data_IF_533254711846
#
_entry.id   IF_533254711846
#
_cell.length_a   1.000
_cell.length_b   1.000
_cell.length_c   1.000
_cell.angle_alpha   90.00
_cell.angle_beta   90.00
_cell.angle_gamma   90.00
#
_symmetry.space_group_name_H-M   'P 1'
#
loop_
_entity.id
_entity.type
_entity.pdbx_description
1 polymer ?
#
# COMPACT_ATOMS: atom_id res chain seq x y z
N UNK A 1 -36.56 -2.37 56.68
CA UNK A 1 -37.23 -1.58 57.17
C UNK A 1 -36.51 0.65 56.52
N UNK A 2 -37.95 0.73 56.13
CA UNK A 2 -37.65 2.02 55.60
C UNK A 2 -37.06 2.12 54.22
N UNK A 3 -37.61 1.96 52.85
CA UNK A 3 -38.81 2.87 52.47
C UNK A 3 -38.31 4.16 52.42
N UNK A 4 -38.79 5.64 51.33
CA UNK A 4 -39.09 5.11 50.04
C UNK A 4 -38.41 6.69 49.17
N UNK A 5 -38.77 6.84 48.06
CA UNK A 5 -40.08 7.56 47.51
C UNK A 5 -39.40 7.68 46.00
N UNK A 6 -40.11 7.10 45.06
CA UNK A 6 -40.25 7.65 43.42
C UNK A 6 -40.91 9.24 43.80
N UNK A 7 -40.31 9.97 42.31
CA UNK A 7 -40.78 10.98 41.80
C UNK A 7 -40.58 11.26 40.57
N UNK A 8 -41.66 11.04 39.77
CA UNK A 8 -42.01 10.77 38.10
C UNK A 8 -41.92 11.95 38.11
N UNK A 9 -41.19 12.84 36.84
CA UNK A 9 -42.28 14.00 35.44
C UNK A 9 -41.35 13.47 34.32
N UNK A 10 -42.34 13.37 33.38
CA UNK A 10 -42.29 13.17 31.60
C UNK A 10 -41.78 14.45 31.05
N UNK A 11 -41.22 14.37 30.24
CA UNK A 11 -41.40 15.38 29.06
C UNK A 11 -41.04 14.36 27.49
N UNK A 12 -42.18 14.42 26.65
CA UNK A 12 -42.66 14.46 25.39
C UNK A 12 -41.34 13.33 24.53
N UNK A 13 -42.09 12.67 23.61
CA UNK A 13 -41.77 12.38 22.51
C UNK A 13 -41.66 13.42 21.16
N UNK A 14 -40.64 13.69 20.91
CA UNK A 14 -40.42 13.89 19.23
C UNK A 14 -39.47 13.33 19.01
N UNK A 15 -40.42 12.15 18.07
CA UNK A 15 -39.83 11.17 16.72
C UNK A 15 -38.88 12.10 16.15
N UNK A 16 -37.87 12.49 16.53
CA UNK A 16 -36.85 12.66 15.09
C UNK A 16 -36.55 11.15 14.35
N UNK A 17 -37.38 10.59 13.91
CA UNK A 17 -37.33 9.24 13.17
C UNK A 17 -36.25 10.85 11.67
N UNK A 18 -35.87 11.36 11.67
CA UNK A 18 -34.40 11.21 10.78
C UNK A 18 -34.47 10.08 9.88
N UNK A 19 -34.98 10.50 8.79
CA UNK A 19 -34.90 9.32 7.52
C UNK A 19 -33.29 9.41 7.46
N UNK A 20 -32.30 8.26 7.87
CA UNK A 20 -31.00 7.52 7.67
C UNK A 20 -31.76 6.99 6.41
N UNK A 21 -31.84 7.48 5.56
CA UNK A 21 -31.45 6.65 3.90
C UNK A 21 -29.53 7.19 3.95
N UNK A 22 -29.52 6.53 4.69
CA UNK A 22 -28.15 6.69 4.66
C UNK A 22 -28.43 5.78 3.01
N UNK A 23 -27.98 6.76 1.93
CA UNK A 23 -27.45 6.09 0.85
C UNK A 23 -26.95 4.89 0.93
N UNK A 24 -27.22 3.68 0.95
CA UNK A 24 -26.45 2.59 0.53
C UNK A 24 -25.82 2.63 -0.30
N UNK A 25 -24.51 3.46 -0.14
CA UNK A 25 -23.61 3.60 -1.24
C UNK A 25 -23.80 2.41 -2.25
N UNK A 26 -24.15 1.71 -3.20
CA UNK A 26 -23.77 0.18 -3.36
C UNK A 26 -22.93 -0.01 -4.51
N UNK A 27 -22.02 -0.60 -2.66
CA UNK A 27 -20.80 -1.07 -3.05
C UNK A 27 -20.32 -1.87 -4.20
N UNK A 28 -19.67 -1.21 -5.35
CA UNK A 28 -19.27 -1.37 -6.48
C UNK A 28 -19.09 -2.81 -6.47
N UNK A 29 -19.34 -3.83 -7.35
CA UNK A 29 -18.92 -5.03 -7.63
C UNK A 29 -17.62 -5.11 -8.54
N UNK A 30 -16.25 -5.87 -7.70
CA UNK A 30 -15.35 -5.62 -8.64
C UNK A 30 -16.10 -6.42 -10.24
N UNK A 31 -15.86 -5.87 -11.25
CA UNK A 31 -16.00 -6.20 -13.22
C UNK A 31 -14.76 -7.23 -13.38
N UNK A 32 -15.26 -8.06 -14.05
CA UNK A 32 -13.78 -8.59 -14.93
C UNK A 32 -14.30 -8.11 -16.62
N UNK A 33 -12.75 -7.93 -17.76
CA UNK A 33 -11.49 -7.85 -16.93
C UNK A 33 -11.33 -6.85 -15.87
N UNK A 34 -10.22 -7.18 -15.37
CA UNK A 34 -9.66 -6.26 -14.42
C UNK A 34 -8.21 -6.27 -14.24
N UNK A 35 -7.86 -4.49 -14.09
CA UNK A 35 -6.36 -4.58 -14.09
C UNK A 35 -6.49 -3.52 -12.73
N UNK A 36 -5.73 -3.76 -11.85
CA UNK A 36 -5.11 -2.45 -10.67
C UNK A 36 -3.71 -2.45 -10.49
N UNK A 37 -3.26 -1.47 -10.33
CA UNK A 37 -1.94 -1.02 -10.21
C UNK A 37 -2.09 -0.13 -8.51
N UNK A 38 -0.95 -0.46 -7.98
CA UNK A 38 -0.35 0.49 -6.57
C UNK A 38 0.93 0.53 -7.08
N UNK A 39 1.76 1.49 -6.26
CA UNK A 39 3.16 2.46 -5.88
C UNK A 39 2.89 2.48 -4.28
N UNK A 40 4.27 1.95 -3.24
CA UNK A 40 4.15 2.30 -2.31
C UNK A 40 5.87 2.93 -2.14
N UNK A 41 5.85 4.23 -1.69
CA UNK A 41 7.16 5.16 -1.73
C UNK A 41 7.26 5.46 -0.13
N UNK A 42 8.55 4.65 -0.49
CA UNK A 42 8.82 4.82 1.55
C UNK A 42 10.29 5.41 1.59
N UNK A 43 10.57 6.58 2.64
CA UNK A 43 11.94 7.12 2.75
C UNK A 43 12.42 7.27 4.34
N UNK A 44 13.05 6.58 4.31
CA UNK A 44 14.12 7.26 5.38
C UNK A 44 15.64 8.36 5.55
N UNK A 45 15.96 9.23 6.09
CA UNK A 45 16.72 10.09 6.33
C UNK A 45 17.28 9.98 7.45
N UNK A 46 18.70 9.27 8.13
CA UNK A 46 19.16 9.51 9.10
C UNK A 46 20.57 10.35 9.00
N UNK A 47 21.36 11.14 9.71
CA UNK A 47 22.13 11.86 9.99
C UNK A 47 22.74 12.29 11.22
N UNK A 48 24.22 11.87 11.34
CA UNK A 48 24.77 12.59 12.44
C UNK A 48 25.92 13.53 11.98
N UNK A 49 26.78 13.71 12.89
CA UNK A 49 27.60 14.80 12.71
C UNK A 49 28.97 14.00 11.92
N UNK A 50 29.26 12.92 11.69
CA UNK A 50 30.37 12.23 10.92
C UNK A 50 29.67 11.36 9.90
N UNK A 51 28.73 11.27 9.44
CA UNK A 51 27.88 10.06 8.95
C UNK A 51 26.61 10.79 8.23
N UNK A 52 26.15 10.18 7.29
CA UNK A 52 24.52 10.35 6.65
C UNK A 52 24.26 9.12 6.04
N UNK A 53 22.78 8.35 5.79
CA UNK A 53 22.18 7.73 5.46
C UNK A 53 20.97 7.84 4.98
N UNK A 54 20.91 7.14 3.95
CA UNK A 54 19.44 7.64 2.93
C UNK A 54 19.11 6.43 2.10
N UNK A 55 18.02 5.84 2.53
CA UNK A 55 17.00 4.54 2.30
C UNK A 55 15.72 5.34 1.60
N UNK A 56 15.96 4.53 0.25
CA UNK A 56 14.58 4.43 -0.28
C UNK A 56 14.08 3.67 -0.59
N UNK A 57 13.05 3.02 -0.49
CA UNK A 57 12.18 1.76 -0.66
C UNK A 57 10.79 2.07 -1.86
N UNK A 58 11.13 1.29 -2.94
CA UNK A 58 9.56 1.78 -3.52
C UNK A 58 9.14 -0.15 -3.47
N UNK A 59 7.79 -0.37 -3.17
CA UNK A 59 7.06 -1.62 -4.21
C UNK A 59 6.19 -0.87 -4.88
N UNK A 60 5.93 -1.73 -5.91
CA UNK A 60 4.49 -1.71 -7.01
C UNK A 60 4.04 -2.73 -7.04
N UNK A 61 2.89 -3.07 -6.98
CA UNK A 61 2.22 -4.64 -7.64
C UNK A 61 1.02 -3.80 -8.32
N UNK A 62 0.96 -4.71 -9.52
CA UNK A 62 0.00 -4.67 -10.58
C UNK A 62 -0.54 -6.27 -10.25
N UNK A 63 -2.22 -6.25 -10.14
CA UNK A 63 -3.06 -7.47 -10.45
C UNK A 63 -3.89 -6.96 -11.53
N UNK A 64 -3.74 -8.24 -12.50
CA UNK A 64 -4.77 -8.46 -13.26
C UNK A 64 -5.34 -9.80 -13.40
N UNK A 65 -6.73 -9.57 -13.49
CA UNK A 65 -7.84 -10.67 -13.58
C UNK A 65 -8.51 -10.91 -15.19
N UNK A 66 -8.27 -11.91 -16.08
CA UNK A 66 -9.18 -11.27 -17.29
C UNK A 66 -10.59 -11.98 -17.30
N UNK A 67 -11.01 -11.64 -18.40
CA UNK A 67 -12.22 -12.81 -18.17
C UNK A 67 -12.98 -13.90 -17.98
N UNK A 68 -12.31 -14.95 -18.27
CA UNK A 68 -12.12 -16.38 -17.92
C UNK A 68 -11.67 -16.49 -16.44
N UNK A 69 -11.23 -15.34 -15.55
CA UNK A 69 -10.83 -15.89 -14.14
C UNK A 69 -9.27 -16.28 -14.20
N UNK A 70 -8.60 -16.37 -15.26
CA UNK A 70 -7.09 -16.22 -15.47
C UNK A 70 -6.66 -14.51 -14.51
N UNK A 71 -5.75 -14.90 -13.31
CA UNK A 71 -5.12 -14.08 -12.43
C UNK A 71 -4.48 -13.91 -12.48
N UNK A 72 -2.98 -12.70 -12.56
CA UNK A 72 -1.80 -12.53 -12.46
C UNK A 72 -1.49 -11.51 -11.29
N UNK A 73 -0.42 -11.56 -10.46
CA UNK A 73 -0.34 -10.10 -9.42
C UNK A 73 1.44 -10.33 -9.77
N UNK A 74 1.79 -9.35 -10.26
CA UNK A 74 3.35 -8.91 -10.31
C UNK A 74 3.60 -8.17 -9.22
N UNK A 75 4.64 -8.14 -8.25
CA UNK A 75 5.32 -7.29 -7.57
C UNK A 75 6.80 -7.18 -7.51
N UNK A 76 6.78 -5.45 -7.78
CA UNK A 76 8.43 -5.31 -7.69
C UNK A 76 8.90 -4.88 -6.58
N UNK A 77 9.96 -4.92 -5.73
CA UNK A 77 10.58 -3.95 -4.41
C UNK A 77 11.83 -3.33 -4.98
N UNK A 78 11.89 -2.73 -4.70
CA UNK A 78 13.33 -1.75 -4.88
C UNK A 78 13.96 -1.06 -3.78
N UNK A 79 15.00 -1.17 -3.07
CA UNK A 79 15.61 -0.42 -2.13
C UNK A 79 16.91 0.11 -2.68
N UNK A 80 16.96 1.39 -2.40
CA UNK A 80 18.55 1.80 -2.44
C UNK A 80 18.95 2.59 -1.43
N UNK A 81 20.08 2.44 -0.92
CA UNK A 81 20.92 2.66 0.26
C UNK A 81 22.02 3.63 -0.12
N UNK A 82 21.84 4.81 0.55
CA UNK A 82 23.22 5.64 0.79
C UNK A 82 23.87 6.00 1.58
N UNK A 83 25.21 5.48 1.72
CA UNK A 83 25.81 5.69 3.01
C UNK A 83 26.93 6.81 2.87
N UNK A 84 27.39 7.62 3.80
CA UNK A 84 28.68 8.34 3.04
C UNK A 84 28.66 9.57 4.77
N UNK A 85 29.59 10.61 4.11
CA UNK A 85 29.99 11.47 4.77
C UNK A 85 28.58 12.27 5.38
N UNK A 86 28.37 13.02 6.54
CA UNK A 86 27.37 13.91 6.39
C UNK A 86 27.59 15.39 5.85
N UNK A 87 26.63 15.67 5.74
CA UNK A 87 26.85 17.06 4.92
C UNK A 87 28.04 18.14 4.93
N UNK A 88 28.14 18.50 6.15
CA UNK A 88 28.97 19.03 6.69
C UNK A 88 30.46 18.53 6.66
N UNK A 89 30.87 16.90 6.68
CA UNK A 89 32.37 16.18 6.50
C UNK A 89 32.57 16.33 4.99
N UNK A 90 31.31 16.46 4.18
CA UNK A 90 30.85 16.78 2.59
C UNK A 90 31.73 17.85 2.27
N UNK A 91 31.50 19.04 2.79
CA UNK A 91 32.05 20.25 2.68
C UNK A 91 33.81 20.64 3.18
N UNK A 92 34.02 19.16 4.24
CA UNK A 92 35.10 19.34 4.77
C UNK A 92 36.20 18.73 3.39
N UNK A 93 35.78 17.59 2.52
CA UNK A 93 36.25 17.07 1.41
C UNK A 93 36.51 15.51 1.17
N UNK A 94 35.56 15.18 2.39
CA UNK A 94 34.96 14.02 2.46
C UNK A 94 34.01 13.67 1.51
N UNK A 95 34.45 12.57 0.26
CA UNK A 95 33.37 12.36 -0.32
C UNK A 95 33.20 10.93 -0.98
N UNK A 96 33.38 10.12 -0.16
CA UNK A 96 33.21 8.89 -0.65
C UNK A 96 31.37 8.68 0.38
N UNK A 97 30.64 8.04 -0.63
CA UNK A 97 29.52 7.59 -0.85
C UNK A 97 29.16 5.80 -1.00
N UNK A 98 28.84 5.07 -0.44
CA UNK A 98 28.62 3.49 -1.38
C UNK A 98 27.01 3.93 -1.36
N UNK A 99 26.60 3.18 -2.70
CA UNK A 99 25.48 3.08 -3.06
C UNK A 99 25.01 1.28 -2.80
N UNK A 100 24.05 1.36 -2.27
CA UNK A 100 23.29 -0.19 -2.74
C UNK A 100 22.23 -0.57 -2.96
N UNK A 101 21.80 -0.99 -4.33
CA UNK A 101 20.59 -1.35 -4.86
C UNK A 101 20.12 -2.33 -4.80
N UNK A 102 18.95 -3.08 -4.10
CA UNK A 102 18.34 -4.17 -4.34
C UNK A 102 17.02 -4.36 -4.73
N UNK A 103 16.44 -5.21 -5.47
CA UNK A 103 15.37 -5.51 -5.78
C UNK A 103 15.05 -7.15 -5.79
N UNK A 104 13.62 -6.85 -5.84
CA UNK A 104 13.48 -8.23 -5.74
C UNK A 104 11.62 -7.71 -6.25
N UNK A 105 11.70 -9.18 -7.34
CA UNK A 105 10.66 -9.39 -8.33
C UNK A 105 10.14 -10.78 -8.02
N UNK A 106 8.81 -10.89 -7.58
CA UNK A 106 7.89 -11.66 -7.37
C UNK A 106 6.82 -11.72 -8.87
N UNK A 107 6.40 -13.09 -8.97
CA UNK A 107 5.18 -12.79 -10.10
C UNK A 107 4.27 -14.19 -9.56
N UNK A 108 3.03 -13.95 -10.27
CA UNK A 108 1.77 -14.77 -9.36
C UNK A 108 0.96 -15.55 -9.97
N UNK A 109 0.84 -16.74 -10.47
CA UNK A 109 -0.07 -16.69 -11.37
C UNK A 109 -1.84 -17.61 -10.60
N UNK A 110 -2.64 -17.50 -11.47
CA UNK A 110 -3.39 -18.39 -10.82
C UNK A 110 -5.11 -18.35 -11.05
N UNK A 111 -6.20 -18.25 -10.39
CA UNK A 111 -7.24 -18.03 -10.69
C UNK A 111 -8.01 -17.10 -9.30
N UNK A 112 -9.04 -16.24 -10.25
CA UNK A 112 -9.74 -15.18 -9.42
C UNK A 112 -11.14 -15.68 -10.26
N UNK A 113 -12.19 -15.22 -8.63
CA UNK A 113 -13.34 -16.09 -8.48
C UNK A 113 -14.22 -15.10 -8.04
N UNK A 114 -15.41 -14.47 -8.62
CA UNK A 114 -16.55 -13.53 -7.69
C UNK A 114 -17.64 -14.47 -6.59
N UNK A 115 -17.03 -14.15 -5.68
CA UNK A 115 -18.31 -14.07 -4.85
C UNK A 115 -18.85 -13.30 -4.52
N UNK A 116 -19.87 -12.91 -5.03
CA UNK A 116 -21.00 -11.95 -4.83
C UNK A 116 -20.30 -10.41 -4.58
N UNK A 117 -20.03 -9.85 -3.79
CA UNK A 117 -19.11 -8.41 -3.56
C UNK A 117 -17.48 -8.67 -3.53
N UNK A 118 -17.41 -9.77 -3.74
CA UNK A 118 -15.86 -9.86 -3.14
C UNK A 118 -15.17 -10.69 -4.47
N UNK A 119 -13.98 -10.27 -4.64
CA UNK A 119 -12.86 -11.26 -5.60
C UNK A 119 -12.18 -11.95 -4.69
N UNK A 120 -12.10 -13.38 -4.79
CA UNK A 120 -11.47 -14.44 -4.38
C UNK A 120 -10.33 -14.46 -5.03
N UNK A 121 -8.52 -14.45 -4.91
CA UNK A 121 -7.57 -14.54 -5.81
C UNK A 121 -6.97 -16.05 -5.15
N UNK A 122 -6.63 -17.06 -6.00
CA UNK A 122 -5.67 -18.41 -5.49
C UNK A 122 -4.95 -18.16 -6.39
N UNK A 123 -3.50 -18.16 -5.73
CA UNK A 123 -2.65 -17.73 -6.79
C UNK A 123 -1.27 -18.69 -6.16
N UNK A 124 -0.76 -19.06 -7.25
CA UNK A 124 0.50 -19.69 -7.27
C UNK A 124 1.77 -18.96 -7.60
N UNK A 125 3.18 -18.84 -6.51
CA UNK A 125 4.18 -18.04 -7.32
C UNK A 125 4.67 -18.51 -8.32
N UNK A 126 4.94 -18.51 -9.32
CA UNK A 126 5.87 -19.27 -10.65
C UNK A 126 7.64 -18.41 -10.40
N UNK A 127 7.37 -17.18 -10.79
CA UNK A 127 8.83 -16.67 -10.70
C UNK A 127 9.21 -15.80 -9.30
N UNK A 128 10.69 -15.85 -8.93
CA UNK A 128 11.45 -14.58 -7.95
C UNK A 128 12.26 -14.62 -8.52
N UNK A 129 12.83 -13.54 -8.39
CA UNK A 129 14.37 -12.86 -8.66
C UNK A 129 14.49 -11.85 -7.77
N UNK A 130 15.78 -12.09 -7.22
CA UNK A 130 16.29 -11.14 -6.18
C UNK A 130 18.12 -10.76 -6.59
N UNK A 131 18.60 -9.27 -6.68
CA UNK A 131 19.77 -9.14 -6.72
C UNK A 131 19.79 -8.00 -5.84
N UNK A 132 21.08 -7.89 -5.58
CA UNK A 132 21.84 -6.67 -4.38
C UNK A 132 23.23 -6.32 -5.52
N UNK A 133 23.49 -5.22 -5.67
CA UNK A 133 24.29 -4.33 -6.33
C UNK A 133 24.72 -3.50 -5.53
N UNK A 134 26.47 -3.33 -5.52
CA UNK A 134 27.01 -2.19 -4.90
C UNK A 134 28.09 -2.08 -5.63
N UNK A 135 27.48 -0.23 -6.10
CA UNK A 135 28.77 -0.18 -7.25
C UNK A 135 28.30 1.50 -8.01
N UNK A 136 28.95 1.51 -8.76
CA UNK A 136 29.06 2.57 -9.86
C UNK A 136 28.64 1.99 -11.59
N UNK A 137 27.02 2.69 -12.28
CA UNK A 137 26.94 2.00 -13.61
C UNK A 137 25.63 1.36 -13.55
N UNK A 138 25.35 0.80 -14.68
CA UNK A 138 24.55 0.00 -14.84
C UNK A 138 24.42 -1.34 -13.94
N UNK A 139 22.85 -1.18 -13.35
CA UNK A 139 22.58 -2.34 -13.06
C UNK A 139 22.52 -4.06 -13.42
N UNK A 140 23.11 -5.23 -13.30
CA UNK A 140 22.91 -6.78 -14.57
C UNK A 140 21.87 -7.04 -14.12
N UNK A 141 21.19 -7.72 -15.28
CA UNK A 141 19.81 -8.19 -15.23
C UNK A 141 19.42 -9.49 -14.39
N UNK A 142 18.28 -8.89 -13.80
CA UNK A 142 17.36 -9.65 -12.69
C UNK A 142 18.26 -11.30 -13.01
N UNK A 143 18.72 -12.03 -12.46
CA UNK A 143 18.16 -13.46 -12.29
C UNK A 143 16.79 -13.47 -11.80
N UNK A 144 16.02 -14.69 -12.70
CA UNK A 144 15.22 -15.65 -12.33
C UNK A 144 15.21 -16.91 -11.90
N UNK A 145 14.33 -17.57 -10.80
CA UNK A 145 14.37 -18.35 -10.58
C UNK A 145 12.80 -18.95 -10.12
N UNK A 146 12.38 -20.46 -10.38
CA UNK A 146 11.11 -20.40 -10.42
C UNK A 146 11.36 -20.56 -8.30
N UNK A 147 10.07 -20.26 -8.36
CA UNK A 147 9.56 -20.18 -6.78
C UNK A 147 8.08 -21.24 -6.40
N UNK A 148 8.19 -21.63 -5.19
CA UNK A 148 6.73 -22.56 -4.68
C UNK A 148 5.97 -21.77 -3.67
N UNK A 149 5.44 -20.71 -3.80
CA UNK A 149 4.49 -20.60 -2.65
C UNK A 149 3.10 -19.98 -3.30
N UNK A 150 2.23 -20.10 -2.05
CA UNK A 150 0.80 -19.52 -2.66
C UNK A 150 0.19 -18.84 -1.90
N UNK A 151 -0.15 -17.44 -2.32
CA UNK A 151 -1.20 -16.67 -1.73
C UNK A 151 -2.76 -17.00 -2.06
N UNK A 152 -3.53 -16.49 -1.11
CA UNK A 152 -4.75 -16.06 -1.27
C UNK A 152 -5.38 -14.81 -1.01
N UNK A 153 -5.86 -13.93 -1.53
CA UNK A 153 -6.14 -12.97 -1.50
C UNK A 153 -7.67 -12.57 -1.42
N UNK A 154 -8.44 -11.43 -0.93
CA UNK A 154 -10.11 -11.28 -0.90
C UNK A 154 -9.95 -9.95 -1.40
N UNK A 155 -10.36 -9.66 -2.27
CA UNK A 155 -10.26 -7.88 -2.56
C UNK A 155 -11.80 -7.63 -2.58
N UNK A 156 -12.08 -6.58 -2.34
CA UNK A 156 -13.58 -6.15 -2.15
C UNK A 156 -12.91 -4.55 -3.09
N UNK A 157 -14.32 -3.61 -3.81
CA UNK A 157 -13.63 -1.95 -3.91
C UNK A 157 -14.45 -1.93 -2.48
N UNK A 158 -13.89 -0.40 -2.61
CA UNK A 158 -14.31 0.19 -1.80
C UNK A 158 -14.10 1.46 -1.77
N UNK A 159 -15.47 2.82 -1.49
CA UNK A 159 -14.64 4.21 -1.07
C UNK A 159 -13.37 4.61 -0.11
N UNK A 160 -12.70 5.08 -0.75
CA UNK A 160 -11.00 5.54 -0.54
C UNK A 160 -10.71 6.85 -0.74
N UNK A 161 -10.62 7.47 0.39
CA UNK A 161 -10.28 9.21 0.35
C UNK A 161 -8.48 9.18 -0.34
N UNK A 162 -8.60 9.44 -1.51
CA UNK A 162 -7.40 10.01 -2.05
C UNK A 162 -6.93 11.15 -2.32
N UNK A 163 -6.41 11.78 -2.02
CA UNK A 163 -5.55 12.62 -2.27
C UNK A 163 -4.79 13.24 -3.27
N UNK A 164 -4.73 14.88 -4.24
CA UNK A 164 -4.24 14.66 -5.43
C UNK A 164 -2.72 14.53 -5.39
N UNK A 165 -2.08 14.32 -6.91
CA UNK A 165 -0.95 14.21 -6.87
C UNK A 165 -0.21 15.41 -6.56
N UNK A 166 1.33 15.66 -6.08
CA UNK A 166 2.43 16.13 -5.96
C UNK A 166 2.84 17.06 -4.72
N UNK A 167 2.03 16.33 -3.38
CA UNK A 167 2.67 16.58 -2.12
C UNK A 167 2.66 15.44 -1.23
N UNK A 168 4.16 15.21 -0.83
CA UNK A 168 4.71 14.43 -0.02
C UNK A 168 4.65 14.23 1.34
N UNK A 169 4.50 15.74 1.47
CA UNK A 169 4.09 16.27 3.05
C UNK A 169 3.14 17.16 3.14
N UNK A 170 1.95 16.16 3.83
CA UNK A 170 0.60 17.24 4.14
C UNK A 170 -0.89 17.62 3.12
N UNK A 171 -1.39 17.51 3.48
CA UNK A 171 -2.85 18.28 2.58
C UNK A 171 -2.18 19.75 3.02
N UNK A 172 -2.57 20.60 1.82
CA UNK A 172 -2.21 22.31 1.69
C UNK A 172 -3.41 22.88 2.75
N UNK A 173 -3.64 23.67 3.15
CA UNK A 173 -4.57 24.46 3.77
C UNK A 173 -5.60 24.61 2.67
N UNK A 174 -6.62 24.08 2.77
CA UNK A 174 -7.82 24.18 1.65
C UNK A 174 -7.77 23.20 0.71
N UNK A 175 -6.97 22.47 0.43
CA UNK A 175 -7.18 21.04 0.06
C UNK A 175 -7.81 20.00 0.74
N UNK A 176 -9.19 19.15 -0.56
CA UNK A 176 -9.66 17.75 0.23
C UNK A 176 -9.72 16.57 -0.68
N UNK A 177 -9.66 15.64 0.18
CA UNK A 177 -9.92 14.25 -0.66
C UNK A 177 -10.55 14.32 -1.34
N UNK A 178 -10.48 13.26 -2.58
CA UNK A 178 -11.54 13.19 -3.47
C UNK A 178 -11.61 11.68 -3.11
N UNK A 179 -12.93 11.01 -3.12
CA UNK A 179 -13.49 9.87 -3.14
C UNK A 179 -13.16 8.92 -4.44
N UNK A 180 -12.01 7.86 -4.01
CA UNK A 180 -12.13 6.99 -5.20
C UNK A 180 -12.76 6.20 -4.77
N UNK A 181 -12.82 4.99 -6.01
CA UNK A 181 -13.25 3.24 -5.70
C UNK A 181 -12.42 2.64 -6.13
N UNK A 182 -11.44 2.16 -5.12
CA UNK A 182 -10.07 1.85 -5.25
C UNK A 182 -10.33 0.02 -4.38
N UNK A 183 -9.56 -1.08 -5.11
CA UNK A 183 -9.88 -2.41 -4.87
C UNK A 183 -8.61 -2.59 -3.47
N UNK A 184 -9.55 -3.14 -2.38
CA UNK A 184 -8.68 -3.63 -1.15
C UNK A 184 -8.48 -4.95 -1.25
N UNK A 185 -7.18 -5.37 -1.04
CA UNK A 185 -7.32 -7.25 -1.19
C UNK A 185 -6.27 -7.20 0.55
N UNK A 186 -6.85 -8.22 1.06
CA UNK A 186 -6.56 -8.91 2.34
C UNK A 186 -5.88 -10.53 2.37
N UNK A 187 -4.70 -10.48 2.26
CA UNK A 187 -4.12 -11.92 2.48
C UNK A 187 -4.88 -13.07 3.43
N UNK A 188 -5.17 -14.26 3.02
CA UNK A 188 -5.55 -15.12 3.74
C UNK A 188 -4.95 -16.44 3.46
N UNK A 189 -4.12 -17.03 5.04
CA UNK A 189 -4.56 -16.46 6.39
C UNK A 189 -3.96 -14.69 5.97
N UNK A 190 -4.55 -13.35 7.25
CA UNK A 190 -3.59 -12.45 7.12
C UNK A 190 -2.11 -12.32 7.58
N UNK A 191 -1.34 -13.23 6.89
CA UNK A 191 0.48 -13.41 6.82
C UNK A 191 0.72 -12.23 5.92
N UNK A 192 1.25 -11.41 6.12
CA UNK A 192 1.56 -11.15 4.78
C UNK A 192 3.22 -11.51 4.27
N UNK A 193 3.31 -11.88 3.30
CA UNK A 193 4.66 -12.69 2.64
C UNK A 193 5.67 -12.01 2.70
N UNK A 194 6.59 -12.22 3.31
CA UNK A 194 8.12 -11.44 3.50
C UNK A 194 8.34 -10.93 2.41
N UNK A 195 8.21 -11.17 0.92
CA UNK A 195 8.23 -10.49 -0.53
C UNK A 195 7.74 -9.12 -0.45
N UNK A 196 6.62 -9.28 0.70
CA UNK A 196 5.84 -7.85 1.04
C UNK A 196 6.04 -7.29 2.12
N UNK A 197 7.28 -7.48 2.78
CA UNK A 197 7.79 -7.01 4.00
C UNK A 197 7.59 -5.50 4.24
N UNK A 198 7.70 -4.29 3.14
CA UNK A 198 7.35 -2.77 3.43
C UNK A 198 5.91 -3.00 2.96
N UNK A 199 5.00 -3.91 2.78
CA UNK A 199 3.97 -3.35 2.51
C UNK A 199 3.37 -4.22 4.04
N UNK A 200 3.74 -4.77 4.98
CA UNK A 200 3.64 -5.41 6.20
C UNK A 200 3.45 -4.41 7.17
N UNK A 201 4.70 -3.53 7.12
CA UNK A 201 5.40 -2.34 7.75
C UNK A 201 4.05 -1.06 7.65
N UNK A 202 3.48 -0.48 6.56
CA UNK A 202 2.65 -0.20 5.49
C UNK A 202 1.45 0.16 6.26
N UNK A 203 0.56 -0.84 5.72
CA UNK A 203 -0.91 -1.52 5.58
C UNK A 203 -0.70 -2.73 5.49
N UNK A 204 -1.53 -3.64 6.12
CA UNK A 204 -1.75 -4.84 6.29
C UNK A 204 -2.62 -5.65 4.60
N UNK A 205 -3.37 -4.50 3.66
CA UNK A 205 -3.97 -4.32 2.72
C UNK A 205 -3.21 -4.08 2.01
N UNK A 206 -3.25 -4.71 0.58
CA UNK A 206 -2.81 -3.94 -0.44
C UNK A 206 -3.95 -3.38 -1.65
N UNK A 207 -4.25 -2.03 -1.68
CA UNK A 207 -4.75 -1.21 -2.04
C UNK A 207 -4.79 -0.52 -3.64
N UNK A 208 -5.40 -1.11 -4.35
CA UNK A 208 -4.93 -0.87 -5.37
C UNK A 208 -5.51 0.10 -6.42
N UNK A 209 -5.26 0.99 -7.12
CA UNK A 209 -5.94 2.25 -8.58
C UNK A 209 -6.66 0.87 -9.53
N UNK A 210 -7.82 1.33 -10.44
CA UNK A 210 -7.58 0.70 -11.90
C UNK A 210 -7.28 1.54 -12.33
N UNK A 211 -6.36 1.28 -13.65
CA UNK A 211 -5.84 1.66 -14.68
C UNK A 211 -4.69 2.47 -14.29
N UNK A 212 -4.99 3.81 -13.98
CA UNK A 212 -4.01 4.81 -13.53
C UNK A 212 -3.21 4.47 -12.18
N UNK A 213 -3.87 3.68 -10.94
CA UNK A 213 -3.07 3.42 -10.07
C UNK A 213 -3.19 4.47 -9.11
N UNK A 214 -2.49 3.72 -7.76
CA UNK A 214 -2.08 4.97 -6.56
C UNK A 214 -0.89 4.37 -5.98
N UNK A 215 -0.31 5.83 -5.42
CA UNK A 215 0.47 6.01 -4.68
C UNK A 215 -0.03 6.05 -3.20
N UNK A 216 0.93 5.17 -2.01
CA UNK A 216 0.99 5.07 -0.86
C UNK A 216 2.28 5.50 -0.35
N UNK A 217 2.04 7.04 0.01
CA UNK A 217 3.16 7.49 0.13
C UNK A 217 3.84 7.34 1.82
N UNK A 218 4.52 6.76 2.23
CA UNK A 218 4.84 6.29 3.87
C UNK A 218 6.24 6.34 3.82
N UNK A 219 5.92 8.00 5.22
CA UNK A 219 7.43 8.19 5.97
C UNK A 219 7.39 7.47 6.93
N UNK A 220 8.43 6.68 7.18
CA UNK A 220 9.52 6.31 8.73
C UNK A 220 9.40 6.99 9.48
N UNK A 221 10.47 8.38 9.24
CA UNK A 221 10.79 9.38 10.48
C UNK A 221 9.79 9.91 11.00
N UNK A 222 8.27 9.91 10.86
CA UNK A 222 7.35 10.62 11.61
C UNK A 222 6.35 9.64 12.34
N UNK A 223 6.53 8.53 12.45
CA UNK A 223 5.46 7.62 12.77
C UNK A 223 5.05 7.17 11.45
N UNK A 224 3.90 6.49 11.19
CA UNK A 224 3.05 5.73 10.69
C UNK A 224 2.24 6.44 10.03
N UNK A 225 2.30 7.75 9.44
CA UNK A 225 1.24 8.71 9.06
C UNK A 225 1.19 8.45 7.44
N UNK A 226 0.08 7.55 6.63
CA UNK A 226 0.13 7.25 5.03
C UNK A 226 -0.69 7.76 4.77
N UNK A 227 -0.31 8.27 3.33
CA UNK A 227 -1.16 9.61 2.49
C UNK A 227 -1.48 8.87 0.70
N UNK A 228 -2.24 8.39 1.21
CA UNK A 228 -2.99 7.71 -0.81
C UNK A 228 -2.70 9.03 -1.62
N UNK A 229 -2.21 8.68 -2.22
CA UNK A 229 -2.53 9.92 -3.49
C UNK A 229 -2.91 9.49 -5.08
N UNK A 230 -3.48 10.25 -5.70
CA UNK A 230 -3.51 9.51 -7.18
C UNK A 230 -2.19 9.47 -7.67
N UNK A 231 -2.17 8.29 -8.87
CA UNK A 231 -0.78 8.57 -9.60
C UNK A 231 -1.27 9.08 -10.82
N UNK A 232 -0.75 10.36 -11.45
CA UNK A 232 -0.81 10.99 -12.97
C UNK A 232 -1.08 10.28 -14.33
#
# INVERSE_FOLDING_TARGET
MKARLLAALPVVLLAAAAAADADRVAIPTPSLPLEARMRLDAHTDHGCSQSHESVRETLSAVLAVDASGAASLAVDREVTIISGPSFGRFQQGDRDFTTIRERERHHFRGRGRRAGRVLELDLDQDETGQDRYSGRGDRPPLATQAAAASLRLTCRVAPTDVWPAGRLAFPGDGERASSASLLHCRFVPEEVPDAFGLLAEASPELVLGRNEGVVLHFNRAFGSEQTLLRLP
#
